data_IF_595363631451
#
_entry.id   IF_595363631451
#
_cell.length_a   1.000
_cell.length_b   1.000
_cell.length_c   1.000
_cell.angle_alpha   90.00
_cell.angle_beta   90.00
_cell.angle_gamma   90.00
#
_symmetry.space_group_name_H-M   'P 1'
#
loop_
_entity.id
_entity.type
_entity.pdbx_description
1 polymer ?
#
# COMPACT_ATOMS: atom_id res chain seq x y z
N UNK A 1 -27.39 -3.95 16.77
CA UNK A 1 -26.71 -4.71 17.25
C UNK A 1 -26.01 -5.33 16.17
N UNK A 2 -24.25 -5.02 15.96
CA UNK A 2 -24.25 -5.42 14.54
C UNK A 2 -23.13 -6.68 14.76
N UNK A 3 -23.12 -7.30 13.63
CA UNK A 3 -22.01 -8.61 14.20
C UNK A 3 -20.76 -8.57 13.47
N UNK A 4 -20.42 -7.43 13.05
CA UNK A 4 -19.21 -7.43 11.71
C UNK A 4 -18.18 -6.95 13.00
N UNK A 5 -17.84 -7.61 14.40
CA UNK A 5 -16.90 -7.45 14.98
C UNK A 5 -15.70 -8.43 15.45
N UNK A 6 -15.98 -9.78 14.65
CA UNK A 6 -14.78 -10.77 14.47
C UNK A 6 -13.82 -10.44 13.95
N UNK A 7 -12.32 -10.78 15.00
CA UNK A 7 -10.76 -10.12 14.85
C UNK A 7 -10.81 -11.03 13.31
N UNK A 8 -9.77 -10.86 12.86
CA UNK A 8 -8.74 -10.87 11.45
C UNK A 8 -7.64 -11.53 12.56
N UNK A 9 -7.52 -12.49 13.20
CA UNK A 9 -6.54 -13.25 13.78
C UNK A 9 -5.75 -13.53 12.77
N UNK A 10 -4.96 -13.34 12.51
CA UNK A 10 -3.86 -13.85 11.52
C UNK A 10 -3.42 -14.88 11.61
N UNK A 11 -3.78 -16.64 10.63
CA UNK A 11 -3.44 -17.53 10.60
C UNK A 11 -1.52 -17.64 10.32
N UNK A 12 -1.01 -17.80 11.35
CA UNK A 12 0.16 -18.57 11.24
C UNK A 12 -0.19 -19.58 11.90
N UNK A 13 0.00 -20.79 11.53
CA UNK A 13 -0.30 -22.14 12.58
C UNK A 13 0.32 -22.26 13.55
N UNK A 14 -0.43 -22.70 14.67
CA UNK A 14 0.18 -22.12 16.12
C UNK A 14 1.28 -23.14 16.14
N UNK A 15 1.41 -24.48 15.81
CA UNK A 15 2.63 -25.10 15.25
C UNK A 15 3.94 -24.49 14.77
N UNK A 16 3.69 -23.86 13.77
CA UNK A 16 5.08 -23.41 12.79
C UNK A 16 5.56 -21.61 13.90
N UNK A 17 4.55 -21.18 15.19
CA UNK A 17 5.21 -20.25 15.54
C UNK A 17 6.14 -21.06 17.12
N UNK A 18 5.95 -22.39 17.25
CA UNK A 18 7.02 -23.27 18.46
C UNK A 18 8.09 -23.67 17.62
N UNK A 19 8.00 -23.91 15.85
CA UNK A 19 8.63 -24.75 15.52
C UNK A 19 9.72 -23.47 15.12
N UNK A 20 9.17 -22.16 14.67
CA UNK A 20 10.45 -20.93 14.54
C UNK A 20 10.73 -20.51 16.09
N UNK A 21 10.37 -20.21 17.28
CA UNK A 21 10.99 -20.13 18.36
C UNK A 21 12.07 -21.41 19.19
N UNK A 22 11.44 -22.40 18.82
CA UNK A 22 11.47 -23.51 19.49
C UNK A 22 13.18 -23.83 18.28
N UNK A 23 13.39 -23.47 17.28
CA UNK A 23 14.21 -23.63 16.11
C UNK A 23 15.37 -22.78 16.58
N UNK A 24 15.10 -21.18 16.40
CA UNK A 24 15.79 -20.29 16.93
C UNK A 24 16.59 -20.80 18.29
N UNK A 25 15.85 -21.04 19.62
CA UNK A 25 16.39 -21.77 20.42
C UNK A 25 17.46 -23.01 20.27
N UNK A 26 17.09 -24.00 19.78
CA UNK A 26 17.54 -25.16 19.33
C UNK A 26 19.29 -24.42 18.76
N UNK A 27 18.92 -23.61 17.49
CA UNK A 27 20.35 -23.56 17.08
C UNK A 27 21.43 -22.53 17.93
N UNK A 28 20.86 -22.32 19.19
CA UNK A 28 22.03 -21.15 20.47
C UNK A 28 22.37 -22.40 21.24
N UNK A 29 21.74 -23.57 21.37
CA UNK A 29 21.78 -24.57 22.33
C UNK A 29 23.68 -24.85 22.08
N UNK A 30 24.14 -25.54 20.59
CA UNK A 30 25.31 -25.52 20.72
C UNK A 30 26.14 -24.78 21.03
N UNK A 31 26.16 -23.57 20.85
CA UNK A 31 26.74 -22.66 21.06
C UNK A 31 27.28 -21.77 22.64
N UNK A 32 26.54 -23.08 23.57
CA UNK A 32 26.80 -22.99 25.31
C UNK A 32 27.61 -23.59 25.57
N UNK A 33 28.43 -24.46 25.09
CA UNK A 33 29.14 -25.60 26.11
C UNK A 33 30.66 -25.97 25.92
N UNK A 34 31.17 -24.47 24.98
CA UNK A 34 32.53 -24.88 25.31
C UNK A 34 32.54 -23.24 25.59
N UNK A 35 33.81 -23.30 26.74
CA UNK A 35 34.20 -21.92 27.23
C UNK A 35 33.02 -20.93 28.11
N UNK A 36 32.19 -21.37 28.17
CA UNK A 36 30.86 -20.27 29.16
C UNK A 36 31.16 -19.59 30.54
N UNK A 37 32.35 -19.94 31.01
CA UNK A 37 32.40 -19.43 31.39
C UNK A 37 33.55 -18.38 31.40
N UNK A 38 34.33 -18.22 30.79
CA UNK A 38 35.06 -16.77 29.76
C UNK A 38 34.36 -15.57 29.31
N UNK A 39 33.06 -16.02 29.07
CA UNK A 39 31.51 -15.23 28.41
C UNK A 39 30.89 -14.96 29.10
N UNK A 40 30.95 -13.98 29.89
CA UNK A 40 30.27 -13.04 30.81
C UNK A 40 29.41 -12.71 29.74
N UNK A 41 27.99 -12.60 29.37
CA UNK A 41 27.59 -11.97 28.09
C UNK A 41 27.54 -10.48 28.34
N UNK A 42 27.85 -9.93 29.28
CA UNK A 42 27.79 -8.72 29.92
C UNK A 42 29.39 -8.99 30.20
N UNK A 43 30.47 -9.24 29.99
CA UNK A 43 31.87 -8.86 30.65
C UNK A 43 31.99 -7.65 31.13
N UNK A 44 32.44 -7.44 32.53
CA UNK A 44 33.10 -6.07 32.94
C UNK A 44 32.50 -4.67 31.90
N UNK A 45 31.37 -4.59 32.49
CA UNK A 45 30.58 -3.12 31.32
C UNK A 45 31.76 -2.01 32.31
N UNK A 46 32.70 -1.76 31.85
CA UNK A 46 33.50 -0.23 31.92
C UNK A 46 32.83 0.12 31.19
N UNK A 47 32.03 0.61 31.67
CA UNK A 47 30.87 2.04 31.02
C UNK A 47 30.93 2.66 32.20
N UNK A 48 32.23 3.34 31.55
CA UNK A 48 32.71 5.16 32.68
C UNK A 48 31.36 5.72 32.20
N UNK A 49 30.25 6.31 32.78
CA UNK A 49 29.41 7.01 32.33
C UNK A 49 29.34 8.51 32.97
N UNK A 50 29.95 8.84 31.73
CA UNK A 50 30.35 11.06 31.99
C UNK A 50 29.16 11.62 31.13
N UNK A 51 28.22 12.17 32.28
CA UNK A 51 26.81 12.51 31.42
C UNK A 51 27.55 14.20 31.48
N UNK A 52 28.78 14.90 31.51
CA UNK A 52 29.32 16.35 31.39
C UNK A 52 28.39 16.77 30.71
N UNK A 53 27.54 17.93 30.32
CA UNK A 53 26.89 18.65 29.29
C UNK A 53 28.11 19.47 29.43
N UNK A 54 28.22 19.61 27.70
CA UNK A 54 29.16 20.39 27.65
C UNK A 54 30.84 20.37 27.59
N UNK A 55 30.61 18.83 28.45
CA UNK A 55 32.39 18.93 28.96
C UNK A 55 33.24 19.13 27.65
N UNK A 56 34.42 19.68 28.00
CA UNK A 56 35.29 20.09 26.62
C UNK A 56 35.52 18.72 25.87
N UNK A 57 35.11 19.31 24.60
CA UNK A 57 35.27 18.43 23.38
C UNK A 57 36.93 17.74 23.64
N UNK A 58 37.12 16.48 23.65
CA UNK A 58 38.53 15.68 23.88
C UNK A 58 38.95 15.88 22.47
N UNK A 59 40.00 16.91 23.69
CA UNK A 59 41.04 17.78 22.54
C UNK A 59 42.29 17.11 22.88
N UNK A 60 42.43 15.40 22.84
CA UNK A 60 43.54 15.07 22.77
C UNK A 60 44.76 15.69 21.63
N UNK A 61 45.06 16.66 21.78
CA UNK A 61 45.29 17.37 20.53
C UNK A 61 46.89 16.61 20.61
N UNK A 62 47.43 15.63 20.78
CA UNK A 62 48.64 14.84 20.71
C UNK A 62 48.41 14.17 20.16
N UNK A 63 47.69 13.87 18.98
CA UNK A 63 48.10 12.75 17.71
C UNK A 63 47.25 11.34 17.38
N UNK A 64 46.35 10.97 18.52
CA UNK A 64 45.62 9.48 17.80
C UNK A 64 44.16 9.65 17.32
N UNK A 65 43.63 10.96 17.22
CA UNK A 65 42.43 11.19 16.54
C UNK A 65 41.29 10.40 18.12
N UNK A 66 40.28 10.56 17.96
CA UNK A 66 39.14 10.46 18.75
C UNK A 66 39.03 8.53 18.24
N UNK A 67 38.98 8.34 19.46
CA UNK A 67 38.74 6.72 19.36
C UNK A 67 36.92 6.10 19.51
N UNK A 68 36.74 5.80 18.03
CA UNK A 68 35.15 5.93 18.15
C UNK A 68 35.10 4.79 19.24
N UNK A 69 33.41 5.03 19.55
CA UNK A 69 33.40 4.33 21.00
C UNK A 69 32.88 2.86 20.74
N UNK A 70 33.36 2.24 21.73
CA UNK A 70 33.17 0.68 22.04
C UNK A 70 31.73 0.42 23.00
N UNK A 71 31.53 -1.10 23.26
CA UNK A 71 30.07 -1.46 23.96
C UNK A 71 28.74 -1.10 22.97
N UNK A 72 27.44 -0.81 24.05
CA UNK A 72 26.46 -0.99 24.00
C UNK A 72 26.39 0.37 22.72
N UNK A 73 25.69 0.43 21.77
CA UNK A 73 24.93 1.64 21.28
C UNK A 73 23.47 1.61 20.85
N UNK A 74 22.98 2.67 20.83
CA UNK A 74 21.52 2.78 20.39
C UNK A 74 21.12 4.27 19.89
N UNK A 75 20.40 3.95 19.08
CA UNK A 75 20.08 4.82 17.50
C UNK A 75 18.48 4.98 17.84
N UNK A 76 17.66 6.42 17.75
CA UNK A 76 16.12 6.49 17.62
C UNK A 76 16.18 7.13 16.61
N UNK A 77 15.47 7.33 15.80
CA UNK A 77 15.21 8.41 14.41
C UNK A 77 13.75 8.38 14.09
N UNK A 78 13.27 9.44 14.22
CA UNK A 78 11.68 10.16 13.63
C UNK A 78 11.94 10.21 12.16
N UNK A 79 11.55 9.51 11.41
CA UNK A 79 11.93 9.23 9.43
C UNK A 79 10.74 10.19 9.11
N UNK A 80 11.12 10.90 8.34
CA UNK A 80 9.94 11.72 7.56
C UNK A 80 10.41 11.58 5.57
N UNK A 81 9.75 10.74 5.68
CA UNK A 81 9.81 10.07 3.86
C UNK A 81 8.65 10.48 3.16
N UNK A 82 9.06 10.92 1.36
CA UNK A 82 8.25 10.63 0.10
C UNK A 82 8.25 9.71 -0.18
N UNK A 83 7.22 8.98 -0.96
CA UNK A 83 7.39 7.69 -1.16
C UNK A 83 6.11 7.86 -2.68
N UNK A 84 7.08 7.13 -3.92
CA UNK A 84 6.85 7.14 -5.10
C UNK A 84 5.04 6.51 -5.38
N UNK A 85 4.13 7.18 -5.98
CA UNK A 85 2.95 5.98 -6.68
C UNK A 85 3.31 4.91 -7.42
N UNK A 86 2.09 4.25 -7.21
CA UNK A 86 2.36 2.93 -7.89
C UNK A 86 2.27 3.67 -9.97
N UNK A 87 2.85 2.73 -10.62
CA UNK A 87 3.25 2.87 -11.68
C UNK A 87 1.79 3.25 -12.65
N UNK A 88 0.60 2.66 -12.06
CA UNK A 88 -0.93 2.36 -12.24
C UNK A 88 -1.29 3.54 -11.52
N UNK A 89 -0.93 4.42 -10.53
CA UNK A 89 -1.76 5.36 -10.14
C UNK A 89 -2.30 6.38 -11.39
N UNK A 90 -2.91 7.70 -10.89
CA UNK A 90 -3.30 8.64 -11.85
C UNK A 90 -2.15 9.57 -12.53
N UNK A 91 -0.93 9.86 -11.38
CA UNK A 91 0.14 10.69 -11.40
C UNK A 91 1.35 9.42 -10.85
N UNK A 92 1.77 8.62 -11.25
CA UNK A 92 3.01 7.88 -10.92
C UNK A 92 3.90 8.66 -10.54
N UNK A 93 4.48 9.93 -11.25
CA UNK A 93 5.87 10.70 -10.66
C UNK A 93 5.58 11.72 -9.99
N UNK A 94 4.44 11.07 -9.21
CA UNK A 94 3.91 12.40 -7.84
C UNK A 94 4.29 11.39 -6.76
N UNK A 95 5.18 12.28 -5.49
CA UNK A 95 5.60 11.83 -4.33
C UNK A 95 4.79 12.06 -2.99
N UNK A 96 3.85 11.26 -2.11
CA UNK A 96 3.11 11.27 -1.11
C UNK A 96 4.08 10.95 0.08
N UNK A 97 3.73 12.23 1.32
CA UNK A 97 4.21 12.18 2.38
C UNK A 97 4.20 10.90 3.74
N UNK A 98 5.66 10.71 4.09
CA UNK A 98 5.14 9.50 5.21
C UNK A 98 5.83 9.68 6.82
N UNK A 99 5.42 9.02 7.49
CA UNK A 99 6.40 9.20 8.63
C UNK A 99 6.44 7.79 9.20
N UNK A 100 7.73 7.58 9.82
CA UNK A 100 7.93 6.68 10.28
C UNK A 100 9.27 6.68 11.40
N UNK A 101 9.33 5.15 12.44
CA UNK A 101 10.41 5.89 13.30
C UNK A 101 11.05 4.44 13.14
N UNK A 102 12.73 4.79 13.63
CA UNK A 102 13.84 3.28 13.07
C UNK A 102 14.71 3.34 14.69
N UNK A 103 14.59 1.85 14.99
CA UNK A 103 15.44 1.92 16.57
C UNK A 103 17.18 1.52 15.80
N UNK A 104 18.00 1.69 16.35
CA UNK A 104 19.38 0.67 15.98
C UNK A 104 20.08 0.50 16.99
N UNK A 105 20.52 -0.69 17.57
CA UNK A 105 20.94 -1.44 18.58
C UNK A 105 22.29 -1.71 18.02
N UNK A 106 22.99 -2.09 18.60
CA UNK A 106 24.34 -2.70 18.55
C UNK A 106 25.08 -2.97 20.35
N UNK A 107 26.34 -3.44 19.27
CA UNK A 107 27.82 -4.16 20.51
C UNK A 107 29.06 -3.88 19.59
N UNK A 108 29.69 -2.76 19.96
CA UNK A 108 31.66 -2.92 18.83
C UNK A 108 32.14 -3.49 20.23
N UNK A 109 33.34 -4.31 20.11
CA UNK A 109 33.97 -4.65 20.48
C UNK A 109 35.32 -3.92 20.77
N UNK A 110 36.14 -3.98 21.79
CA UNK A 110 37.54 -3.38 21.47
C UNK A 110 38.72 -4.39 20.11
N UNK A 111 37.45 -5.14 19.47
CA UNK A 111 38.55 -5.93 18.35
C UNK A 111 38.44 -5.61 17.47
N UNK A 112 37.22 -4.36 17.25
CA UNK A 112 36.77 -4.12 16.29
C UNK A 112 35.61 -4.68 15.28
N UNK A 113 35.20 -5.33 16.26
CA UNK A 113 34.01 -6.46 15.38
C UNK A 113 32.93 -5.97 16.42
N UNK A 114 31.89 -6.50 16.15
CA UNK A 114 30.61 -6.06 16.83
C UNK A 114 29.52 -6.67 15.98
N UNK A 115 27.84 -6.55 16.51
CA UNK A 115 26.60 -6.67 15.67
C UNK A 115 25.98 -5.83 15.63
N UNK A 116 25.14 -5.71 15.16
CA UNK A 116 24.00 -4.45 14.53
C UNK A 116 22.50 -5.15 14.30
N UNK A 117 21.73 -4.19 14.87
CA UNK A 117 20.36 -4.79 14.63
C UNK A 117 19.51 -3.22 14.21
N UNK A 118 18.46 -3.70 13.32
CA UNK A 118 17.62 -2.34 12.81
C UNK A 118 16.24 -2.93 13.20
N UNK A 119 15.69 -1.77 13.62
CA UNK A 119 13.52 -2.46 13.91
C UNK A 119 13.45 -0.60 13.07
N UNK A 120 12.73 -1.06 11.92
CA UNK A 120 11.97 -0.02 11.29
C UNK A 120 10.55 0.06 11.51
N UNK A 121 9.97 0.90 11.40
CA UNK A 121 8.43 1.27 11.28
C UNK A 121 7.87 2.70 10.16
N UNK A 122 6.90 2.21 8.81
CA UNK A 122 6.61 3.08 8.42
C UNK A 122 4.89 3.25 8.08
N UNK A 123 4.31 4.49 8.89
CA UNK A 123 2.91 4.15 8.63
C UNK A 123 2.68 5.21 7.47
N UNK A 124 2.07 4.72 6.14
CA UNK A 124 1.57 5.35 5.27
C UNK A 124 2.96 5.48 4.06
N UNK A 125 2.04 6.13 3.04
CA UNK A 125 1.44 7.70 2.43
C UNK A 125 -0.05 6.81 3.10
N UNK A 126 -0.35 7.71 2.90
CA UNK A 126 -2.27 7.47 3.39
C UNK A 126 -3.17 8.41 2.33
N UNK A 127 -2.79 8.19 1.16
CA UNK A 127 -3.50 9.46 0.27
C UNK A 127 -4.25 8.78 -0.44
N UNK A 128 -5.81 9.32 0.00
CA UNK A 128 -6.67 9.47 -0.67
C UNK A 128 -6.95 10.06 -2.07
N UNK A 129 -7.56 10.25 -3.30
CA UNK A 129 -8.14 11.25 -4.11
C UNK A 129 -9.06 11.05 -3.64
N UNK A 130 -9.41 12.12 -2.14
CA UNK A 130 -10.84 12.56 -1.80
C UNK A 130 -11.30 12.85 -3.53
N UNK A 131 -12.86 12.66 -3.79
CA UNK A 131 -13.43 13.23 -4.98
C UNK A 131 -13.34 14.26 -5.35
N UNK A 132 -12.94 15.24 -5.59
CA UNK A 132 -13.02 16.32 -6.14
C UNK A 132 -14.48 16.74 -5.82
N UNK A 133 -15.29 17.73 -4.89
CA UNK A 133 -16.63 17.55 -4.19
C UNK A 133 -17.83 17.78 -5.49
N UNK A 134 -17.88 16.59 -6.23
CA UNK A 134 -18.92 16.40 -6.77
C UNK A 134 -20.04 15.93 -6.51
N UNK A 135 -20.42 16.66 -5.54
CA UNK A 135 -21.37 15.99 -4.78
C UNK A 135 -22.31 15.48 -5.75
N UNK A 136 -22.42 14.35 -5.62
CA UNK A 136 -23.47 13.59 -5.99
C UNK A 136 -24.97 13.83 -5.85
N UNK A 137 -26.05 14.74 -6.73
CA UNK A 137 -26.97 14.75 -6.77
C UNK A 137 -27.46 13.40 -6.92
N UNK A 138 -27.95 12.77 -6.10
CA UNK A 138 -28.82 11.88 -6.19
C UNK A 138 -30.51 12.46 -6.60
N UNK A 139 -31.00 13.34 -7.98
CA UNK A 139 -32.16 13.11 -7.95
C UNK A 139 -32.86 11.91 -8.17
N UNK A 140 -33.62 11.37 -6.96
CA UNK A 140 -34.43 11.09 -7.22
C UNK A 140 -36.02 11.59 -7.79
N UNK A 141 -36.13 11.62 -8.62
CA UNK A 141 -37.54 11.79 -9.63
C UNK A 141 -38.42 11.04 -9.31
N UNK A 142 -39.04 10.88 -8.27
CA UNK A 142 -40.31 10.25 -7.69
C UNK A 142 -41.43 10.81 -8.54
N UNK A 143 -42.30 10.88 -9.38
CA UNK A 143 -43.40 11.03 -10.27
C UNK A 143 -44.38 10.85 -9.14
N UNK A 144 -44.65 12.64 -8.43
CA UNK A 144 -45.58 12.27 -7.34
C UNK A 144 -47.36 12.41 -7.31
N UNK A 145 -47.39 12.32 -8.82
CA UNK A 145 -48.75 12.12 -9.80
C UNK A 145 -48.95 13.70 -10.42
N UNK A 146 -50.45 13.41 -11.20
CA UNK A 146 -50.68 14.60 -12.17
C UNK A 146 -51.09 15.51 -11.23
N UNK A 147 -50.27 17.21 -11.89
CA UNK A 147 -50.91 18.10 -11.18
C UNK A 147 -52.53 18.38 -11.89
N UNK A 148 -53.04 18.30 -10.51
CA UNK A 148 -54.78 18.06 -10.83
C UNK A 148 -55.66 19.29 -11.78
N UNK A 149 -54.49 20.65 -11.64
CA UNK A 149 -54.97 21.75 -12.97
C UNK A 149 -54.40 21.81 -13.86
N UNK A 150 -53.75 21.34 -14.37
CA UNK A 150 -52.90 21.15 -15.48
C UNK A 150 -53.50 19.45 -16.63
N UNK A 151 -53.43 18.73 -15.65
CA UNK A 151 -53.48 17.35 -16.19
C UNK A 151 -51.88 16.72 -16.67
N UNK A 152 -50.92 17.65 -16.39
CA UNK A 152 -49.30 16.82 -16.30
C UNK A 152 -49.07 16.76 -14.93
N UNK A 153 -47.57 15.70 -15.36
CA UNK A 153 -46.80 15.07 -14.67
C UNK A 153 -46.43 15.98 -13.43
N UNK A 154 -46.64 16.08 -12.21
CA UNK A 154 -46.00 16.58 -11.54
C UNK A 154 -44.57 16.33 -10.97
N UNK A 155 -43.58 16.34 -11.48
CA UNK A 155 -42.70 16.14 -10.67
C UNK A 155 -41.98 16.42 -9.93
N UNK A 156 -42.39 15.93 -8.56
CA UNK A 156 -41.73 16.77 -7.31
C UNK A 156 -40.15 16.41 -7.00
N UNK A 157 -39.34 17.46 -7.34
CA UNK A 157 -38.23 17.16 -7.15
C UNK A 157 -37.64 17.46 -5.36
N UNK A 158 -37.62 16.14 -4.56
CA UNK A 158 -37.61 16.43 -3.35
C UNK A 158 -35.40 16.72 -2.82
N UNK A 159 -35.92 17.63 -1.79
CA UNK A 159 -34.75 18.60 -1.94
C UNK A 159 -33.27 17.65 -1.67
N UNK A 160 -32.58 17.88 -2.46
CA UNK A 160 -31.47 16.73 -2.62
C UNK A 160 -30.98 16.94 -1.19
N UNK A 161 -31.06 15.04 -1.21
CA UNK A 161 -30.02 14.55 0.42
C UNK A 161 -28.74 14.59 -0.16
N UNK A 162 -27.34 15.40 0.01
CA UNK A 162 -26.17 14.98 -0.34
C UNK A 162 -26.17 14.07 1.02
N UNK A 163 -25.90 13.04 0.63
CA UNK A 163 -25.15 12.19 1.91
C UNK A 163 -23.67 11.49 1.38
N UNK A 164 -23.03 12.69 1.89
CA UNK A 164 -21.63 12.43 1.93
C UNK A 164 -20.71 11.13 2.22
N UNK A 165 -20.46 10.11 0.68
CA UNK A 165 -20.06 9.04 0.99
C UNK A 165 -18.82 9.02 0.87
N UNK A 166 -17.98 8.43 1.54
CA UNK A 166 -16.08 8.66 1.43
C UNK A 166 -15.69 7.51 0.54
N UNK A 167 -16.22 7.88 -0.42
CA UNK A 167 -15.58 7.53 -2.03
C UNK A 167 -13.99 7.78 -2.16
N UNK A 168 -13.59 8.01 -1.66
CA UNK A 168 -12.36 8.31 -1.61
C UNK A 168 -11.31 6.92 -1.84
N UNK A 169 -10.74 7.64 -3.02
CA UNK A 169 -9.78 6.05 -4.17
C UNK A 169 -8.48 6.02 -3.18
N UNK A 170 -8.13 5.45 -2.86
CA UNK A 170 -6.72 4.76 -1.98
C UNK A 170 -5.64 5.12 -3.20
N UNK A 171 -5.06 6.24 -3.56
CA UNK A 171 -4.00 6.59 -4.54
C UNK A 171 -2.56 5.48 -4.66
N UNK A 172 -2.13 5.90 -3.16
CA UNK A 172 -1.32 5.37 -2.54
C UNK A 172 -1.01 5.40 -0.57
N UNK A 173 -2.33 3.96 -0.18
CA UNK A 173 -1.58 3.63 1.16
C UNK A 173 -1.17 2.35 1.29
N UNK A 174 -0.07 2.99 2.32
CA UNK A 174 0.82 1.83 2.61
C UNK A 174 0.83 1.46 3.96
N UNK A 175 2.01 0.49 4.62
CA UNK A 175 2.78 0.36 5.61
C UNK A 175 3.71 -0.35 5.14
N UNK A 176 5.32 0.13 5.68
CA UNK A 176 6.02 -0.73 5.92
C UNK A 176 6.80 -1.05 7.26
N UNK A 177 7.11 -2.70 7.38
CA UNK A 177 7.85 -2.37 8.64
C UNK A 177 8.94 -3.71 8.01
N UNK A 178 10.53 -3.58 9.25
CA UNK A 178 11.91 -4.12 8.34
C UNK A 178 12.36 -4.55 9.76
N UNK A 179 12.70 -5.45 9.95
CA UNK A 179 13.63 -5.92 10.90
C UNK A 179 15.39 -6.32 10.12
N UNK A 180 16.33 -6.24 9.97
CA UNK A 180 17.88 -5.91 10.32
C UNK A 180 18.88 -6.94 11.31
N UNK A 181 19.34 -8.01 11.21
CA UNK A 181 20.52 -8.06 12.07
C UNK A 181 21.39 -8.14 11.19
N UNK A 182 22.80 -7.74 11.67
CA UNK A 182 23.90 -7.89 10.99
C UNK A 182 25.48 -7.72 11.87
N UNK A 183 26.52 -8.50 11.32
CA UNK A 183 27.39 -8.85 12.15
C UNK A 183 28.28 -7.23 11.28
N UNK A 184 28.69 -6.44 12.23
CA UNK A 184 29.72 -5.68 12.09
C UNK A 184 31.00 -5.76 12.01
N UNK A 185 32.46 -5.62 11.17
CA UNK A 185 33.54 -5.13 11.32
C UNK A 185 34.26 -4.02 11.36
N UNK A 186 34.66 -2.72 11.79
CA UNK A 186 35.20 -1.83 11.66
C UNK A 186 36.68 -1.86 10.94
N UNK A 187 36.94 -1.37 10.12
CA UNK A 187 38.44 -1.20 9.78
C UNK A 187 39.22 -0.27 10.78
N UNK A 188 40.36 -0.40 10.36
CA UNK A 188 41.52 0.50 10.87
C UNK A 188 41.44 1.69 10.41
N UNK A 189 41.96 2.89 10.98
CA UNK A 189 41.53 3.76 10.27
C UNK A 189 42.10 4.59 9.45
N UNK A 190 41.48 5.59 8.47
CA UNK A 190 42.13 5.61 7.04
C UNK A 190 42.76 7.12 7.23
N UNK A 191 43.84 7.01 7.00
CA UNK A 191 44.88 8.21 7.06
C UNK A 191 44.51 9.15 8.75
N UNK A 192 45.64 8.74 9.56
CA UNK A 192 45.69 9.02 10.67
C UNK A 192 46.97 9.04 11.42
N UNK A 193 48.17 9.09 11.19
CA UNK A 193 49.43 9.40 11.81
C UNK A 193 49.55 10.57 11.64
N UNK A 194 48.91 11.18 13.14
CA UNK A 194 49.61 12.02 13.48
C UNK A 194 48.87 13.43 13.80
N UNK A 195 47.58 13.47 13.20
CA UNK A 195 46.72 14.70 13.34
C UNK A 195 45.22 14.67 13.24
N UNK A 196 44.85 14.01 14.77
CA UNK A 196 43.46 14.33 14.99
C UNK A 196 42.29 14.20 14.16
N UNK A 197 41.72 13.20 13.67
CA UNK A 197 40.30 13.08 12.72
C UNK A 197 40.29 11.79 12.02
N UNK A 198 40.90 10.92 12.15
CA UNK A 198 40.98 9.61 11.20
C UNK A 198 39.69 9.32 10.77
N UNK A 199 39.15 8.97 9.52
CA UNK A 199 37.97 8.51 8.84
C UNK A 199 37.71 6.99 9.34
N UNK A 200 36.75 6.14 9.51
CA UNK A 200 36.52 5.01 10.20
C UNK A 200 35.73 4.14 9.08
N UNK A 201 35.75 3.28 8.09
CA UNK A 201 35.16 2.15 7.72
C UNK A 201 34.59 1.10 7.88
N UNK A 202 33.12 0.92 8.23
CA UNK A 202 32.44 -0.57 9.00
C UNK A 202 32.04 -0.77 7.61
N UNK A 203 32.00 -2.55 7.48
CA UNK A 203 31.54 -3.46 6.72
C UNK A 203 30.40 -4.31 7.52
N UNK A 204 29.50 -4.75 7.15
CA UNK A 204 27.92 -5.58 7.64
C UNK A 204 27.89 -6.55 6.77
N UNK A 205 27.51 -7.48 7.18
CA UNK A 205 26.92 -9.10 6.25
C UNK A 205 26.13 -9.51 7.66
N UNK A 206 24.44 -9.72 7.00
CA UNK A 206 23.75 -10.09 7.98
C UNK A 206 22.53 -10.08 6.87
N UNK A 207 21.76 -10.41 7.90
CA UNK A 207 19.91 -10.84 7.00
C UNK A 207 19.04 -9.22 7.38
N UNK A 208 17.95 -8.97 6.29
CA UNK A 208 16.80 -8.18 6.40
C UNK A 208 15.22 -8.99 6.00
N UNK A 209 14.63 -8.50 6.93
CA UNK A 209 13.35 -9.41 6.76
C UNK A 209 12.30 -7.74 6.87
N UNK A 210 11.60 -7.44 5.63
CA UNK A 210 10.92 -6.32 5.06
C UNK A 210 9.59 -7.13 5.00
N UNK A 211 8.20 -6.51 5.57
CA UNK A 211 6.91 -6.35 5.23
C UNK A 211 6.22 -5.04 4.55
N UNK A 212 5.85 -5.46 3.46
CA UNK A 212 5.47 -4.27 2.66
C UNK A 212 3.68 -4.29 2.56
N UNK A 213 2.99 -3.45 3.13
CA UNK A 213 1.49 -3.80 3.01
C UNK A 213 0.78 -2.51 1.78
N UNK A 214 0.66 -2.74 0.99
CA UNK A 214 -0.07 -1.60 -0.28
C UNK A 214 -1.72 -1.84 -0.22
N UNK A 215 -2.41 -0.75 -0.69
CA UNK A 215 -3.54 -0.64 -0.45
C UNK A 215 -3.86 0.69 -1.86
N UNK A 216 -4.72 0.01 -2.68
CA UNK A 216 -5.35 0.47 -3.67
C UNK A 216 -6.59 0.68 -3.86
N UNK A 217 -7.96 1.42 -3.99
CA UNK A 217 -9.04 1.42 -3.96
C UNK A 217 -9.11 1.60 -5.41
N UNK A 218 -9.92 1.27 -6.55
CA UNK A 218 -10.47 1.84 -7.68
C UNK A 218 -12.03 1.78 -7.43
N UNK A 219 -12.71 2.92 -7.33
CA UNK A 219 -14.22 3.04 -7.74
C UNK A 219 -14.17 3.38 -8.82
N UNK A 220 -15.28 1.96 -9.44
CA UNK A 220 -15.37 2.01 -11.19
C UNK A 220 -16.84 2.71 -10.88
N UNK A 221 -16.71 3.77 -12.14
CA UNK A 221 -17.85 4.07 -12.52
C UNK A 221 -17.59 3.75 -13.95
N UNK A 222 -18.73 2.95 -14.24
CA UNK A 222 -18.93 3.48 -15.99
C UNK A 222 -19.74 4.09 -16.11
N UNK A 223 -19.54 5.21 -16.56
CA UNK A 223 -20.02 6.45 -17.20
C UNK A 223 -19.58 5.97 -18.48
N UNK A 224 -21.36 4.75 -19.09
CA UNK A 224 -21.45 4.37 -20.35
C UNK A 224 -22.78 5.62 -19.92
N UNK A 225 -22.52 6.86 -20.51
CA UNK A 225 -24.06 6.85 -21.56
C UNK A 225 -24.47 6.35 -22.14
N UNK A 226 -25.36 5.44 -21.96
CA UNK A 226 -26.14 5.05 -23.45
C UNK A 226 -27.31 6.38 -23.72
N UNK A 227 -26.62 6.85 -24.68
CA UNK A 227 -27.10 7.95 -25.65
C UNK A 227 -28.75 7.06 -26.16
N UNK A 228 -29.54 7.46 -25.80
CA UNK A 228 -31.20 7.29 -26.64
C UNK A 228 -31.60 7.41 -27.78
N UNK A 229 -30.37 8.05 -28.62
CA UNK A 229 -30.42 7.98 -30.15
C UNK A 229 -29.87 6.67 -30.93
N UNK A 230 -29.54 5.64 -30.00
CA UNK A 230 -29.01 4.23 -30.87
C UNK A 230 -27.90 4.61 -31.30
N UNK A 231 -27.12 5.53 -31.81
CA UNK A 231 -25.77 5.37 -31.65
C UNK A 231 -24.56 5.70 -30.66
N UNK A 232 -24.38 4.63 -30.54
CA UNK A 232 -22.38 4.77 -29.73
C UNK A 232 -21.88 5.37 -30.79
N UNK A 233 -21.46 6.72 -30.06
CA UNK A 233 -20.48 7.80 -30.36
C UNK A 233 -19.23 7.11 -30.62
N UNK A 234 -18.99 5.72 -29.62
CA UNK A 234 -17.71 4.93 -29.96
C UNK A 234 -17.84 3.80 -29.64
N UNK A 235 -17.21 2.80 -30.69
CA UNK A 235 -17.19 1.78 -30.54
C UNK A 235 -16.94 0.52 -29.26
N UNK A 236 -18.15 0.16 -28.51
CA UNK A 236 -17.49 -1.14 -27.86
C UNK A 236 -17.39 -2.13 -28.65
N UNK A 237 -15.87 -2.42 -29.07
CA UNK A 237 -15.53 -4.03 -29.31
C UNK A 237 -15.94 -4.90 -28.22
N UNK A 238 -17.10 -5.60 -27.92
CA UNK A 238 -17.41 -6.34 -27.41
C UNK A 238 -17.25 -7.46 -28.31
N UNK A 239 -15.97 -8.28 -28.04
CA UNK A 239 -15.49 -9.68 -28.41
C UNK A 239 -16.65 -10.45 -27.46
N UNK A 240 -17.15 -11.45 -28.26
CA UNK A 240 -16.67 -12.80 -28.12
C UNK A 240 -15.89 -13.66 -29.34
N UNK A 241 -15.45 -15.05 -28.97
CA UNK A 241 -14.78 -15.63 -30.14
C UNK A 241 -15.30 -15.71 -31.78
N UNK A 242 -14.39 -15.48 -32.42
CA UNK A 242 -14.86 -15.62 -34.25
C UNK A 242 -16.13 -17.29 -34.02
N UNK A 243 -17.26 -17.21 -34.70
CA UNK A 243 -17.87 -18.07 -34.98
C UNK A 243 -19.53 -17.75 -34.88
N UNK A 244 -19.79 -16.97 -34.18
CA UNK A 244 -21.37 -16.98 -33.98
C UNK A 244 -21.56 -15.31 -34.58
N UNK A 245 -21.97 -14.89 -36.31
CA UNK A 245 -22.42 -14.05 -36.42
C UNK A 245 -23.95 -13.52 -36.10
N UNK A 246 -23.53 -12.24 -35.00
CA UNK A 246 -24.94 -12.34 -34.64
C UNK A 246 -25.50 -10.65 -35.58
N UNK A 247 -26.26 -11.35 -36.58
CA UNK A 247 -27.69 -10.70 -37.57
C UNK A 247 -28.75 -9.40 -36.47
N UNK A 248 -27.13 -8.05 -36.22
CA UNK A 248 -28.00 -7.14 -35.18
C UNK A 248 -28.94 -6.34 -36.23
N UNK A 249 -29.84 -6.61 -36.83
CA UNK A 249 -30.76 -5.71 -37.42
C UNK A 249 -31.29 -4.05 -36.95
N UNK A 250 -30.77 -3.11 -37.05
CA UNK A 250 -30.10 -2.26 -36.77
C UNK A 250 -31.72 -1.19 -37.28
N UNK A 251 -32.24 -1.87 -38.21
CA UNK A 251 -33.60 -0.91 -39.13
C UNK A 251 -34.59 -1.67 -38.54
N UNK A 252 -35.04 -2.22 -37.31
CA UNK A 252 -36.41 -3.17 -37.10
C UNK A 252 -36.44 -2.82 -35.21
N UNK A 253 -35.80 -1.86 -34.88
CA UNK A 253 -36.50 -1.42 -33.77
C UNK A 253 -37.06 -0.34 -33.93
N UNK A 254 -38.38 -0.36 -34.11
CA UNK A 254 -39.56 0.26 -34.03
C UNK A 254 -40.04 1.30 -32.63
N UNK A 255 -39.27 2.03 -32.31
CA UNK A 255 -39.01 2.75 -31.00
C UNK A 255 -40.61 3.31 -31.16
N UNK A 256 -41.39 3.06 -30.44
CA UNK A 256 -43.02 3.23 -30.18
C UNK A 256 -42.93 4.61 -29.59
N UNK A 257 -43.68 5.88 -30.50
CA UNK A 257 -43.71 7.13 -29.95
C UNK A 257 -44.40 6.96 -28.68
N UNK A 258 -43.96 7.48 -27.90
CA UNK A 258 -44.29 7.67 -26.31
C UNK A 258 -43.65 6.81 -25.03
N UNK A 259 -42.03 6.14 -25.20
CA UNK A 259 -41.88 5.92 -24.35
C UNK A 259 -40.72 6.89 -23.51
N UNK A 260 -41.34 7.82 -22.80
CA UNK A 260 -41.00 8.87 -21.83
C UNK A 260 -39.40 8.46 -21.23
N UNK A 261 -38.21 8.74 -21.05
CA UNK A 261 -37.11 9.00 -20.19
C UNK A 261 -37.40 8.61 -19.12
N UNK A 262 -37.50 7.25 -18.08
CA UNK A 262 -37.20 6.40 -17.57
C UNK A 262 -36.37 5.61 -17.99
N UNK A 263 -35.04 5.84 -18.22
CA UNK A 263 -33.46 5.14 -18.12
C UNK A 263 -33.30 5.24 -16.96
N UNK A 264 -34.05 4.52 -16.39
CA UNK A 264 -33.41 3.95 -14.53
C UNK A 264 -31.80 3.73 -15.24
N UNK A 265 -30.66 4.49 -14.79
CA UNK A 265 -29.44 4.30 -14.44
C UNK A 265 -29.29 4.09 -13.37
N UNK A 266 -29.41 2.74 -12.37
CA UNK A 266 -28.57 2.41 -11.49
C UNK A 266 -27.66 2.46 -11.16
N UNK A 267 -26.65 3.48 -11.57
CA UNK A 267 -25.34 3.73 -11.33
C UNK A 267 -25.12 3.26 -9.63
N UNK A 268 -25.19 2.09 -9.04
CA UNK A 268 -24.28 1.35 -8.01
C UNK A 268 -22.27 1.82 -8.01
N UNK A 269 -22.22 1.62 -7.59
CA UNK A 269 -20.51 1.83 -7.10
C UNK A 269 -20.40 1.12 -6.47
N UNK A 270 -19.61 0.02 -6.33
CA UNK A 270 -18.91 -1.28 -5.47
C UNK A 270 -17.27 -0.83 -5.21
N UNK A 271 -16.87 0.19 -4.73
CA UNK A 271 -15.35 0.13 -4.35
C UNK A 271 -14.59 -1.29 -4.36
N UNK A 272 -13.90 -1.63 -5.30
CA UNK A 272 -13.37 -2.53 -5.33
C UNK A 272 -11.70 -2.36 -4.68
N UNK A 273 -11.53 -2.55 -3.51
CA UNK A 273 -10.08 -2.57 -3.17
C UNK A 273 -9.54 -3.79 -4.01
N UNK A 274 -7.95 -3.68 -3.79
CA UNK A 274 -6.70 -4.42 -3.97
C UNK A 274 -5.97 -4.18 -3.13
N UNK A 275 -5.39 -4.86 -2.24
CA UNK A 275 -4.50 -5.52 -1.20
C UNK A 275 -3.21 -6.15 -1.46
N UNK A 276 -1.99 -5.80 -1.38
CA UNK A 276 -0.68 -6.37 -1.79
C UNK A 276 -0.16 -6.28 -0.50
N UNK A 277 0.15 -7.57 0.03
CA UNK A 277 1.20 -7.85 0.91
C UNK A 277 2.67 -8.28 0.48
N UNK A 278 3.54 -8.05 0.51
CA UNK A 278 5.17 -8.49 0.18
C UNK A 278 5.77 -8.56 1.27
N UNK A 279 6.16 -10.15 1.47
CA UNK A 279 6.62 -10.42 2.87
C UNK A 279 8.48 -10.53 1.90
N UNK A 280 9.41 -9.86 1.90
CA UNK A 280 10.77 -9.70 1.60
C UNK A 280 11.73 -10.53 2.62
N UNK A 281 12.56 -11.01 2.24
CA UNK A 281 14.11 -11.49 2.70
C UNK A 281 15.22 -11.75 2.05
N UNK A 282 16.28 -11.51 2.50
CA UNK A 282 17.10 -12.18 1.78
C UNK A 282 17.98 -11.13 2.98
N UNK A 283 19.74 -11.88 1.97
CA UNK A 283 20.92 -11.74 2.73
C UNK A 283 21.18 -10.08 2.17
N UNK A 284 22.11 -9.42 3.27
CA UNK A 284 22.25 -7.78 3.01
C UNK A 284 24.11 -7.61 3.17
N UNK A 285 24.64 -6.81 2.35
CA UNK A 285 25.92 -6.46 2.45
C UNK A 285 25.86 -5.06 2.73
N UNK A 286 26.76 -4.33 3.40
CA UNK A 286 26.63 -2.88 3.57
C UNK A 286 27.96 -2.09 4.00
N UNK A 287 28.11 -0.91 3.79
CA UNK A 287 28.77 -0.52 4.15
C UNK A 287 28.93 1.15 4.87
N UNK A 288 29.65 1.22 6.31
CA UNK A 288 29.55 2.27 6.62
C UNK A 288 30.61 3.72 6.47
N UNK A 289 31.09 4.49 5.93
CA UNK A 289 31.89 5.51 6.33
C UNK A 289 31.60 6.28 7.33
N UNK A 290 32.21 7.16 8.25
CA UNK A 290 32.00 8.31 9.02
C UNK A 290 33.71 8.69 9.33
N UNK A 291 33.44 9.98 9.62
CA UNK A 291 34.33 10.89 10.17
C UNK A 291 33.71 11.66 11.45
N UNK A 292 34.44 12.31 12.46
CA UNK A 292 34.27 12.95 13.59
C UNK A 292 35.39 14.10 13.44
N UNK A 293 34.93 15.31 13.71
CA UNK A 293 36.12 16.67 13.51
C UNK A 293 35.00 17.56 14.96
N UNK A 294 35.97 17.29 15.95
CA UNK A 294 35.67 18.38 17.40
C UNK A 294 34.02 17.33 17.71
N UNK A 295 32.70 17.93 17.49
CA UNK A 295 31.83 17.77 17.96
C UNK A 295 30.96 17.03 16.96
N UNK A 296 30.99 17.39 16.04
CA UNK A 296 30.45 16.88 14.92
C UNK A 296 31.07 15.67 14.49
N UNK A 297 30.44 14.48 14.21
CA UNK A 297 30.38 13.58 13.31
C UNK A 297 29.52 13.51 12.19
N UNK A 298 29.79 13.22 10.81
CA UNK A 298 29.89 13.11 9.29
C UNK A 298 29.87 11.84 9.28
N UNK A 299 28.81 11.11 8.38
CA UNK A 299 28.36 9.51 8.24
C UNK A 299 27.71 9.42 6.62
N UNK A 300 27.97 8.19 6.07
CA UNK A 300 27.71 8.07 5.22
C UNK A 300 27.63 6.27 5.17
N UNK A 301 26.13 5.84 4.93
CA UNK A 301 25.92 4.78 4.94
C UNK A 301 25.28 4.27 3.40
N UNK A 302 25.50 2.51 2.95
CA UNK A 302 24.98 2.30 1.84
C UNK A 302 24.67 0.82 2.16
N UNK A 303 23.87 0.29 1.66
CA UNK A 303 23.30 -1.33 2.05
C UNK A 303 22.69 -1.60 0.48
N UNK A 304 23.00 -2.73 0.40
CA UNK A 304 22.21 -3.74 -0.75
C UNK A 304 21.85 -5.00 -0.27
N UNK A 305 20.63 -5.09 -0.69
CA UNK A 305 20.17 -6.67 -0.67
C UNK A 305 19.45 -7.13 -1.47
N UNK A 306 19.68 -8.77 -1.41
CA UNK A 306 19.33 -9.36 -2.27
C UNK A 306 18.23 -10.16 -2.18
N UNK A 307 16.94 -10.23 -2.59
CA UNK A 307 16.04 -10.82 -1.28
C UNK A 307 14.91 -11.66 -2.88
N UNK A 308 14.46 -12.37 -1.90
CA UNK A 308 12.78 -13.14 -2.12
C UNK A 308 11.95 -12.77 -1.37
N UNK A 309 10.64 -12.09 -2.53
CA UNK A 309 9.53 -11.55 -2.29
C UNK A 309 8.75 -12.29 -1.95
N UNK A 310 7.67 -12.66 -1.14
CA UNK A 310 6.59 -13.68 -0.94
C UNK A 310 5.40 -12.72 -1.29
N UNK A 311 4.17 -12.73 -2.31
CA UNK A 311 3.45 -11.45 -2.30
C UNK A 311 2.34 -12.43 -2.00
N UNK A 312 1.25 -12.33 -1.37
CA UNK A 312 -0.16 -12.14 -1.37
C UNK A 312 -1.48 -10.94 -2.24
N UNK A 313 -1.60 -11.00 -2.97
CA UNK A 313 -2.48 -9.97 -3.79
C UNK A 313 -4.10 -11.20 -3.88
N UNK A 314 -4.51 -10.04 -2.46
CA UNK A 314 -6.16 -9.67 -2.73
C UNK A 314 -6.89 -8.39 -3.37
N UNK A 315 -8.17 -8.87 -4.05
CA UNK A 315 -8.98 -8.14 -4.40
C UNK A 315 -10.19 -8.90 -5.00
N UNK A 316 -11.12 -8.32 -5.43
CA UNK A 316 -12.17 -8.57 -5.98
C UNK A 316 -12.91 -8.21 -7.32
N UNK A 317 -13.97 -8.43 -7.86
CA UNK A 317 -14.81 -7.85 -8.44
C UNK A 317 -15.92 -8.04 -8.56
N UNK A 318 -16.96 -7.14 -8.76
CA UNK A 318 -18.59 -7.82 -8.80
C UNK A 318 -18.75 -8.76 -10.29
N UNK A 319 -18.85 -9.01 -10.82
CA UNK A 319 -19.91 -9.62 -11.92
C UNK A 319 -21.63 -9.76 -11.95
N UNK A 320 -21.78 -8.67 -12.71
CA UNK A 320 -23.30 -8.93 -12.78
C UNK A 320 -23.39 -9.69 -13.93
N UNK A 321 -24.41 -10.57 -12.97
CA UNK A 321 -24.62 -11.61 -14.22
C UNK A 321 -25.85 -11.11 -15.20
N UNK A 322 -25.88 -10.82 -16.56
CA UNK A 322 -26.89 -10.66 -17.19
C UNK A 322 -28.17 -11.25 -16.72
N UNK A 323 -29.02 -10.16 -16.23
CA UNK A 323 -30.25 -11.05 -15.84
C UNK A 323 -30.86 -12.15 -16.92
N UNK A 324 -31.28 -12.99 -16.65
CA UNK A 324 -32.09 -13.74 -17.60
C UNK A 324 -33.08 -13.07 -17.90
N UNK A 325 -33.36 -12.88 -19.29
CA UNK A 325 -34.47 -12.25 -19.85
C UNK A 325 -35.78 -13.23 -19.58
N UNK A 326 -36.54 -12.81 -18.58
CA UNK A 326 -37.58 -14.25 -18.22
C UNK A 326 -38.43 -13.79 -19.34
N UNK A 327 -39.37 -14.67 -20.34
CA UNK A 327 -40.13 -14.06 -20.99
C UNK A 327 -41.32 -13.98 -19.77
N UNK A 328 -42.22 -12.70 -19.77
CA UNK A 328 -43.20 -12.61 -18.76
C UNK A 328 -44.39 -13.55 -19.75
N UNK A 329 -45.01 -14.33 -18.69
CA UNK A 329 -46.11 -15.36 -18.84
C UNK A 329 -47.53 -13.82 -20.14
N UNK A 330 -48.25 -14.07 -20.79
CA UNK A 330 -49.13 -13.10 -21.46
C UNK A 330 -50.07 -12.98 -20.61
N UNK A 331 -50.09 -11.56 -20.10
CA UNK A 331 -51.38 -11.48 -18.82
C UNK A 331 -52.18 -12.25 -19.13
N UNK A 332 -52.77 -12.54 -18.24
CA UNK A 332 -54.28 -12.93 -17.88
C UNK A 332 -55.40 -12.66 -17.93
N UNK A 333 -56.51 -12.21 -18.84
CA UNK A 333 -57.52 -11.29 -18.01
C UNK A 333 -58.50 -11.55 -17.28
N UNK A 334 -58.14 -10.37 -16.43
CA UNK A 334 -58.21 -10.07 -14.39
C UNK A 334 -57.10 -9.56 -13.77
N UNK A 335 -56.35 -9.24 -14.60
CA UNK A 335 -54.88 -9.06 -13.55
C UNK A 335 -54.81 -7.61 -13.21
N UNK A 336 -54.84 -7.10 -12.12
CA UNK A 336 -55.28 -5.92 -11.78
C UNK A 336 -54.03 -4.99 -11.60
N UNK A 337 -53.46 -4.65 -12.71
CA UNK A 337 -52.25 -3.94 -13.05
C UNK A 337 -52.82 -2.42 -13.35
N UNK A 338 -52.65 -1.65 -12.28
CA UNK A 338 -53.27 -0.22 -12.07
C UNK A 338 -52.99 0.62 -13.49
N UNK A 339 -53.04 0.75 -14.66
CA UNK A 339 -53.44 1.60 -15.71
C UNK A 339 -54.86 1.66 -15.60
N UNK A 340 -55.37 2.70 -15.79
CA UNK A 340 -56.84 2.82 -16.44
C UNK A 340 -56.85 2.52 -17.72
N UNK A 341 -57.41 1.38 -18.12
CA UNK A 341 -57.87 0.70 -19.42
C UNK A 341 -58.96 2.10 -20.04
N UNK A 342 -58.78 2.82 -20.59
CA UNK A 342 -59.32 3.67 -20.85
C UNK A 342 -60.30 2.79 -21.99
N UNK A 343 -62.31 2.98 -21.15
CA UNK A 343 -62.95 1.89 -21.81
C UNK A 343 -63.92 1.92 -23.55
N UNK A 344 -62.88 1.53 -24.56
CA UNK A 344 -63.29 1.95 -25.72
C UNK A 344 -62.62 1.40 -26.49
N UNK A 345 -61.38 0.60 -26.40
CA UNK A 345 -60.95 -0.05 -27.40
C UNK A 345 -59.74 -1.13 -26.69
N UNK A 346 -60.56 -2.70 -26.24
CA UNK A 346 -59.56 -3.46 -25.72
C UNK A 346 -58.61 -4.03 -26.22
N UNK A 347 -58.80 -3.86 -27.95
CA UNK A 347 -57.78 -4.76 -29.20
C UNK A 347 -56.98 -3.91 -29.52
N UNK A 348 -56.63 -3.21 -28.92
CA UNK A 348 -54.93 -2.51 -29.35
C UNK A 348 -53.63 -2.15 -28.94
N UNK A 349 -53.64 -2.81 -27.62
CA UNK A 349 -52.67 -2.10 -26.86
C UNK A 349 -51.60 -3.75 -27.15
N UNK A 350 -50.74 -3.83 -28.36
CA UNK A 350 -49.88 -5.02 -28.99
C UNK A 350 -48.54 -4.27 -28.86
N UNK A 351 -48.31 -4.09 -27.05
CA UNK A 351 -47.07 -4.11 -26.66
C UNK A 351 -46.33 -4.78 -25.83
N UNK A 352 -45.41 -5.23 -25.60
CA UNK A 352 -44.68 -5.56 -24.28
C UNK A 352 -44.40 -5.01 -23.66
N UNK A 353 -45.11 -5.45 -22.50
CA UNK A 353 -44.93 -4.94 -21.04
C UNK A 353 -43.62 -5.21 -19.98
N UNK A 354 -42.42 -5.25 -20.90
CA UNK A 354 -41.49 -5.99 -19.78
C UNK A 354 -40.99 -4.65 -18.49
N UNK A 355 -41.27 -5.31 -17.05
CA UNK A 355 -40.76 -4.68 -16.59
C UNK A 355 -39.22 -5.02 -16.09
N UNK A 356 -38.51 -4.29 -16.59
CA UNK A 356 -37.46 -4.87 -15.94
C UNK A 356 -36.82 -5.68 -14.79
N UNK A 357 -36.59 -6.75 -14.37
CA UNK A 357 -36.93 -7.36 -13.19
C UNK A 357 -35.38 -6.80 -12.77
N UNK A 358 -35.12 -6.55 -11.15
CA UNK A 358 -34.18 -5.91 -10.90
C UNK A 358 -33.75 -7.26 -10.38
N UNK A 359 -31.51 -6.87 -11.28
CA UNK A 359 -30.95 -8.15 -10.93
C UNK A 359 -30.71 -7.99 -9.35
N UNK A 360 -31.40 -9.49 -9.21
CA UNK A 360 -31.49 -9.75 -7.40
C UNK A 360 -30.36 -10.13 -6.73
N UNK A 361 -29.51 -10.57 -7.43
CA UNK A 361 -28.20 -11.21 -7.17
C UNK A 361 -26.57 -10.68 -7.75
N UNK A 362 -25.77 -9.83 -6.98
CA UNK A 362 -24.34 -9.73 -7.25
C UNK A 362 -23.64 -10.58 -6.58
N UNK A 363 -22.84 -11.17 -7.96
CA UNK A 363 -21.87 -12.22 -7.44
C UNK A 363 -20.35 -11.64 -7.39
N UNK A 364 -20.12 -11.66 -6.05
CA UNK A 364 -18.99 -10.47 -5.84
C UNK A 364 -17.55 -11.77 -6.09
N UNK A 365 -16.52 -11.79 -7.29
CA UNK A 365 -15.82 -13.11 -7.38
C UNK A 365 -14.40 -12.47 -6.59
N UNK A 366 -13.97 -12.68 -5.45
CA UNK A 366 -12.78 -12.32 -4.96
C UNK A 366 -11.93 -13.45 -5.50
N UNK A 367 -10.73 -12.34 -5.91
CA UNK A 367 -9.16 -13.76 -5.94
C UNK A 367 -8.36 -13.31 -5.21
N UNK A 368 -7.58 -14.35 -4.86
CA UNK A 368 -6.24 -14.98 -3.84
C UNK A 368 -5.48 -15.48 -4.71
N UNK A 369 -4.14 -14.23 -4.74
CA UNK A 369 -2.99 -14.90 -5.81
C UNK A 369 -1.88 -14.90 -4.77
N UNK A 370 -1.18 -15.87 -4.61
CA UNK A 370 0.39 -16.10 -3.88
C UNK A 370 0.87 -16.08 -4.93
N UNK A 371 1.78 -15.58 -5.18
CA UNK A 371 3.50 -15.66 -5.82
C UNK A 371 5.02 -15.13 -4.94
N UNK A 372 5.94 -15.76 -6.07
CA UNK A 372 6.75 -15.68 -5.55
C UNK A 372 8.14 -14.87 -6.51
N UNK A 373 8.78 -13.64 -6.14
CA UNK A 373 9.46 -12.43 -7.00
C UNK A 373 10.79 -12.61 -5.84
N UNK A 374 11.35 -12.04 -7.56
CA UNK A 374 13.02 -11.48 -6.87
C UNK A 374 12.58 -9.95 -6.59
N UNK A 375 13.41 -9.26 -5.55
CA UNK A 375 13.34 -7.99 -5.32
C UNK A 375 14.58 -7.34 -4.52
N UNK A 376 15.30 -7.13 -5.75
CA UNK A 376 16.71 -6.48 -5.49
C UNK A 376 16.34 -5.18 -4.71
N UNK A 377 16.72 -4.70 -3.85
CA UNK A 377 17.07 -3.47 -2.94
C UNK A 377 18.00 -2.79 -2.15
N UNK A 378 18.04 -1.46 -1.97
CA UNK A 378 19.46 -0.94 -1.28
C UNK A 378 18.84 -0.07 -0.30
N UNK A 379 19.31 0.32 -0.01
CA UNK A 379 19.36 1.84 1.02
C UNK A 379 20.51 2.60 1.62
N UNK A 380 20.49 3.89 1.23
CA UNK A 380 21.84 5.14 1.21
C UNK A 380 21.17 6.10 2.32
N UNK A 381 21.91 6.30 3.35
CA UNK A 381 21.64 7.03 4.15
C UNK A 381 23.11 8.15 4.60
N UNK A 382 22.99 9.38 5.25
CA UNK A 382 23.50 10.55 5.16
C UNK A 382 23.53 11.06 6.48
N UNK A 383 24.25 11.55 7.04
CA UNK A 383 23.92 11.84 8.79
C UNK A 383 24.84 12.57 9.08
N UNK A 384 24.56 13.69 9.65
CA UNK A 384 25.23 14.40 10.66
C UNK A 384 24.67 14.69 12.15
N UNK A 385 25.79 14.32 12.46
CA UNK A 385 25.31 14.24 14.09
C UNK A 385 26.33 15.10 15.14
N UNK A 386 25.73 15.76 16.58
CA UNK A 386 26.22 16.97 16.87
C UNK A 386 26.51 16.17 19.08
N UNK A 387 27.09 15.74 18.94
CA UNK A 387 27.38 15.54 20.51
C UNK A 387 27.70 16.53 21.78
N UNK A 388 26.46 16.61 22.51
CA UNK A 388 25.79 17.10 23.74
C UNK A 388 26.91 16.74 24.85
N UNK A 389 27.28 15.54 24.97
CA UNK A 389 27.65 14.35 25.72
C UNK A 389 28.44 13.64 25.31
N UNK A 390 29.73 13.21 25.72
CA UNK A 390 30.57 11.99 25.26
C UNK A 390 29.79 11.05 25.05
N UNK A 391 28.28 10.66 25.58
CA UNK A 391 27.56 9.30 25.03
C UNK A 391 26.02 9.97 24.53
N UNK A 392 25.96 11.07 24.57
CA UNK A 392 24.56 11.67 23.74
C UNK A 392 24.97 12.70 22.46
N UNK A 393 24.60 12.29 21.51
CA UNK A 393 24.31 13.20 20.67
C UNK A 393 23.20 13.43 19.50
N UNK A 394 23.04 14.29 19.18
CA UNK A 394 21.81 14.94 18.13
C UNK A 394 22.05 14.27 17.09
N UNK A 395 21.05 13.79 15.96
CA UNK A 395 21.49 13.57 14.49
C UNK A 395 20.14 14.70 13.80
N UNK A 396 20.30 14.29 12.65
CA UNK A 396 19.78 15.03 11.03
C UNK A 396 20.46 14.20 10.14
N UNK A 397 19.79 13.21 9.66
CA UNK A 397 19.95 13.14 8.12
C UNK A 397 19.38 12.98 6.79
N UNK A 398 19.51 12.25 5.65
CA UNK A 398 18.98 11.90 4.74
C UNK A 398 18.82 10.28 4.40
N UNK A 399 17.86 10.02 4.08
CA UNK A 399 17.55 8.65 3.70
C UNK A 399 16.94 8.44 2.30
N UNK A 400 17.35 7.27 1.19
CA UNK A 400 17.18 7.11 0.07
C UNK A 400 17.17 5.22 0.12
N UNK A 401 15.83 5.16 0.61
CA UNK A 401 15.52 3.44 0.26
C UNK A 401 14.77 3.29 -0.79
N UNK A 402 14.97 1.95 -1.43
CA UNK A 402 14.52 1.73 -2.94
C UNK A 402 14.66 0.23 -3.01
N UNK A 403 13.61 0.02 -3.42
CA UNK A 403 12.83 -1.43 -3.58
C UNK A 403 12.44 -1.45 -5.48
N UNK A 404 13.91 -2.46 -6.00
CA UNK A 404 13.65 -2.58 -7.64
C UNK A 404 12.47 -3.06 -7.75
N UNK A 405 12.06 -3.95 -9.40
CA UNK A 405 10.92 -4.91 -9.80
C UNK A 405 10.96 -5.48 -8.53
N UNK A 406 9.76 -6.64 -8.34
CA UNK A 406 9.07 -7.61 -7.60
C UNK A 406 8.33 -6.86 -6.73
N UNK A 407 7.63 -5.53 -6.72
CA UNK A 407 7.24 -5.30 -5.41
C UNK A 407 6.05 -5.30 -6.30
N UNK A 408 4.63 -6.34 -5.11
CA UNK A 408 3.23 -5.86 -5.65
C UNK A 408 2.32 -4.60 -5.38
N UNK A 409 2.28 -3.76 -5.81
CA UNK A 409 1.43 -2.86 -5.69
C UNK A 409 -0.16 -2.82 -6.29
N UNK A 410 -0.87 -1.93 -5.59
CA UNK A 410 -2.53 -2.27 -6.28
C UNK A 410 -2.25 -1.29 -7.67
N UNK A 411 -3.51 -1.91 -8.56
CA UNK A 411 -3.86 -1.95 -9.55
C UNK A 411 -4.82 -0.44 -9.78
N UNK A 412 -5.05 0.93 -10.18
CA UNK A 412 -6.01 1.74 -10.37
C UNK A 412 -6.31 1.98 -11.68
N UNK A 413 -5.82 1.22 -12.80
CA UNK A 413 -6.33 0.47 -14.22
C UNK A 413 -7.95 0.26 -14.22
N UNK A 414 -8.76 0.81 -14.12
CA UNK A 414 -10.09 0.22 -14.37
C UNK A 414 -10.71 -0.16 -16.17
N UNK A 415 -11.56 -0.88 -15.94
CA UNK A 415 -11.83 -2.06 -17.12
C UNK A 415 -11.30 -1.55 -18.29
N UNK A 416 -10.94 -0.07 -18.26
CA UNK A 416 -11.29 -0.14 -20.28
C UNK A 416 -9.60 -0.21 -20.89
N UNK A 417 -8.71 -0.86 -19.92
CA UNK A 417 -7.58 -1.01 -20.15
C UNK A 417 -6.97 -2.24 -20.77
N UNK A 418 -8.28 -2.88 -21.58
CA UNK A 418 -8.67 -4.05 -22.09
C UNK A 418 -7.33 -4.85 -23.10
N UNK A 419 -6.16 -3.89 -23.40
CA UNK A 419 -5.44 -4.28 -24.06
C UNK A 419 -4.40 -5.45 -23.36
N UNK A 420 -4.77 -6.25 -22.38
CA UNK A 420 -4.07 -7.66 -21.25
C UNK A 420 -5.17 -8.03 -21.19
N UNK A 421 -6.30 -8.68 -22.12
CA UNK A 421 -7.18 -9.32 -20.99
C UNK A 421 -6.85 -10.92 -20.99
N UNK A 422 -5.72 -11.35 -21.28
CA UNK A 422 -5.18 -12.47 -20.43
C UNK A 422 -3.93 -12.76 -19.66
N UNK A 423 -3.51 -11.47 -19.20
CA UNK A 423 -2.35 -10.95 -18.60
C UNK A 423 -2.46 -10.00 -17.20
N UNK A 424 -2.24 -11.00 -16.22
CA UNK A 424 -1.65 -10.35 -14.63
C UNK A 424 -0.23 -9.93 -14.85
N UNK A 425 0.08 -8.96 -15.91
CA UNK A 425 1.07 -8.24 -16.05
C UNK A 425 1.48 -6.90 -15.55
N UNK A 426 2.05 -6.75 -14.78
CA UNK A 426 2.69 -5.27 -13.85
C UNK A 426 1.98 -4.81 -12.63
N UNK A 427 1.25 -5.94 -11.63
CA UNK A 427 0.84 -5.75 -10.50
C UNK A 427 1.82 -5.84 -9.24
N UNK A 428 2.18 -7.32 -9.75
CA UNK A 428 3.53 -8.26 -8.93
C UNK A 428 4.83 -7.55 -9.01
N UNK A 429 4.70 -6.86 -10.06
CA UNK A 429 6.47 -6.47 -10.41
C UNK A 429 6.95 -4.86 -11.04
N UNK A 430 6.44 -3.89 -9.60
CA UNK A 430 6.13 -2.35 -10.05
C UNK A 430 7.85 -2.19 -8.43
N UNK A 431 7.94 -1.29 -8.85
CA UNK A 431 9.78 -0.69 -7.68
C UNK A 431 8.91 0.40 -6.55
N UNK A 432 9.62 0.66 -5.92
CA UNK A 432 9.05 1.44 -5.07
C UNK A 432 10.16 1.90 -4.07
N UNK A 433 10.16 3.44 -4.21
CA UNK A 433 10.98 4.38 -3.59
C UNK A 433 10.58 5.27 -2.67
N UNK A 434 11.47 5.09 -1.36
CA UNK A 434 11.41 6.00 -0.12
C UNK A 434 12.55 7.13 -0.08
N UNK A 435 12.16 8.33 -0.12
CA UNK A 435 13.57 9.47 0.11
C UNK A 435 13.14 10.10 1.24
N UNK A 436 14.09 11.13 1.86
CA UNK A 436 13.54 12.10 2.84
C UNK A 436 14.76 12.36 3.95
N UNK A 437 14.13 12.96 5.03
CA UNK A 437 14.61 13.52 6.15
C UNK A 437 14.74 12.37 7.66
N UNK A 438 15.82 12.34 7.95
CA UNK A 438 15.36 11.72 9.51
C UNK A 438 16.30 12.57 10.77
N UNK A 439 15.41 12.89 12.04
CA UNK A 439 15.81 13.40 12.91
C UNK A 439 15.96 12.77 14.11
N UNK A 440 17.03 12.41 15.15
CA UNK A 440 16.87 11.49 16.18
C UNK A 440 17.68 11.65 17.51
N UNK A 441 18.50 10.81 17.80
CA UNK A 441 19.10 11.20 18.72
C UNK A 441 20.37 9.29 18.77
N UNK A 442 21.35 9.77 19.46
CA UNK A 442 22.29 8.58 19.13
C UNK A 442 23.08 8.36 20.62
N UNK A 443 23.15 7.38 21.37
CA UNK A 443 23.75 6.87 22.63
C UNK A 443 24.52 6.25 22.40
N UNK A 444 26.26 6.47 22.54
CA UNK A 444 27.26 5.46 23.02
C UNK A 444 28.00 4.80 21.18
N UNK A 445 27.93 5.69 19.94
CA UNK A 445 27.69 5.27 19.00
C UNK A 445 29.84 6.01 18.30
#
# INVERSE_FOLDING_TARGET
MDPFQERVELMLNPRMRVLFIGGALLALLPVSMADAQKFQPFGPLDFTQDWQPFAPAEISSYGGGIEPNTGFFFTYDRIHLWVNRPATALMPNKFDRTTGTRIDFGYMSDTNNGWIGELMSINGPNVYDEPTDRQRDLVVINPSGINPTSGEPEINIPPVVTEPYPNGRAENVGSLTSFEFSKLWRLKPLHGRGKGGGSHVEWFLGGRFTTIKAQDSYNYNPDVQIDVNGTPTQPLQVYPPEGISPNFDVNNVAVAPGLDAQALSIRQYTPLGVMAENSIFGPQVGVRWFRQRGRWTISAEGRGFFAVNRQEIVGGYTVQDPAPITPFPPPTFGDTLGFPLTRTDPAGITGPTTVPVEPTARQITTYHEKQWKWAPAGDVRVNASWEITKSFALEAGWEWLYFANGIARGKSDGPNNHANTLGVFGLDDQDMMFTGWTVGFVINR
#
